data_IF_178062878741
#
_entry.id   IF_178062878741
#
_cell.length_a   1.000
_cell.length_b   1.000
_cell.length_c   1.000
_cell.angle_alpha   90.00
_cell.angle_beta   90.00
_cell.angle_gamma   90.00
#
_symmetry.space_group_name_H-M   'P 1'
#
loop_
_entity.id
_entity.type
_entity.pdbx_description
1 polymer ?
#
# COMPACT_ATOMS: atom_id res chain seq x y z
N UNK A 1 14.25 21.70 3.78
CA UNK A 1 13.93 20.86 4.82
C UNK A 1 15.28 19.80 4.81
N UNK A 2 15.98 19.56 6.04
CA UNK A 2 16.63 18.62 5.66
C UNK A 2 16.43 17.15 5.87
N UNK A 3 17.09 16.14 5.15
CA UNK A 3 16.49 14.98 5.48
C UNK A 3 16.52 13.79 6.81
N UNK A 4 15.18 13.31 6.84
CA UNK A 4 14.77 13.04 8.55
C UNK A 4 16.05 12.10 8.71
N UNK A 5 16.59 12.06 9.62
CA UNK A 5 17.83 10.86 10.24
C UNK A 5 16.79 9.70 10.53
N UNK A 6 17.62 8.55 10.46
CA UNK A 6 16.86 7.40 11.07
C UNK A 6 16.03 6.86 11.75
N UNK A 7 17.25 7.09 13.20
CA UNK A 7 16.45 7.28 14.42
C UNK A 7 15.33 8.07 15.02
N UNK A 8 15.73 9.52 14.79
CA UNK A 8 14.68 10.22 14.73
C UNK A 8 13.11 9.64 13.77
N UNK A 9 13.19 8.98 12.55
CA UNK A 9 12.00 8.49 11.88
C UNK A 9 11.70 7.43 12.61
N UNK A 10 12.32 6.44 13.33
CA UNK A 10 11.84 5.34 13.86
C UNK A 10 11.03 5.55 14.96
N UNK A 11 11.94 6.57 16.04
CA UNK A 11 11.12 7.04 17.47
C UNK A 11 9.97 7.89 17.07
N UNK A 12 9.77 8.28 16.11
CA UNK A 12 8.35 9.12 15.59
C UNK A 12 7.64 7.77 14.71
N UNK A 13 7.68 6.67 14.25
CA UNK A 13 6.98 5.43 13.33
C UNK A 13 5.93 4.75 14.83
N UNK A 14 6.58 4.42 15.84
CA UNK A 14 6.67 3.23 17.08
C UNK A 14 5.43 3.90 17.52
N UNK A 15 4.97 4.78 18.06
CA UNK A 15 3.48 5.15 18.47
C UNK A 15 2.57 5.45 17.46
N UNK A 16 2.96 5.55 16.18
CA UNK A 16 1.99 5.09 14.77
C UNK A 16 1.80 3.64 14.92
N UNK A 17 2.79 3.26 15.21
CA UNK A 17 2.54 1.59 14.52
C UNK A 17 1.72 0.84 15.79
N UNK A 18 1.83 1.48 17.49
CA UNK A 18 0.98 1.21 18.24
C UNK A 18 -0.75 1.16 17.61
N UNK A 19 -0.85 2.69 17.45
CA UNK A 19 -2.08 3.06 16.86
C UNK A 19 -2.67 2.44 15.51
N UNK A 20 -1.64 1.70 15.18
CA UNK A 20 -2.71 0.96 13.77
C UNK A 20 -2.88 -0.24 13.99
N UNK A 21 -2.34 -1.05 15.33
CA UNK A 21 -2.15 -2.30 15.94
C UNK A 21 -3.63 -2.09 16.73
N UNK A 22 -3.69 -0.99 17.54
CA UNK A 22 -5.09 -0.19 17.95
C UNK A 22 -6.32 -0.89 17.12
N UNK A 23 -6.11 0.15 15.72
CA UNK A 23 -6.95 0.02 14.64
C UNK A 23 -6.96 -1.33 14.27
N UNK A 24 -6.50 -2.30 14.32
CA UNK A 24 -6.95 -3.49 13.68
C UNK A 24 -7.13 -4.42 14.53
N UNK A 25 -7.14 -4.40 15.65
CA UNK A 25 -8.09 -4.64 17.24
C UNK A 25 -9.94 -4.18 16.83
N UNK A 26 -9.70 -3.08 16.56
CA UNK A 26 -11.13 -2.15 16.32
C UNK A 26 -11.64 -2.67 14.94
N UNK A 27 -10.72 -2.94 14.23
CA UNK A 27 -11.85 -3.93 13.05
C UNK A 27 -12.36 -4.81 13.32
N UNK A 28 -11.25 -5.80 13.44
CA UNK A 28 -12.05 -7.06 14.08
C UNK A 28 -13.12 -7.29 15.32
N UNK A 29 -12.73 -6.37 16.21
CA UNK A 29 -13.88 -5.94 17.21
C UNK A 29 -15.10 -5.14 16.35
N UNK A 30 -15.78 -4.42 15.62
CA UNK A 30 -16.26 -3.88 15.09
C UNK A 30 -16.91 -4.40 13.69
N UNK A 31 -16.12 -5.57 13.01
CA UNK A 31 -16.95 -6.11 11.83
C UNK A 31 -15.98 -4.89 11.00
N UNK A 32 -16.06 -3.72 11.13
CA UNK A 32 -15.71 -2.60 9.87
C UNK A 32 -14.20 -3.34 8.86
N UNK A 33 -14.51 -2.56 7.43
CA UNK A 33 -13.38 -2.93 6.35
C UNK A 33 -12.81 -1.82 5.73
N UNK A 34 -11.79 -1.70 5.77
CA UNK A 34 -10.60 -1.18 5.47
C UNK A 34 -10.04 -1.44 3.91
N UNK A 35 -10.36 -0.24 3.08
CA UNK A 35 -9.17 -0.96 1.59
C UNK A 35 -8.28 0.42 1.73
N UNK A 36 -6.76 0.19 1.54
CA UNK A 36 -6.07 1.61 1.16
C UNK A 36 -5.54 1.22 -0.08
N UNK A 37 -5.63 1.96 -1.00
CA UNK A 37 -4.96 2.29 -2.17
C UNK A 37 -3.99 3.18 -2.23
N UNK A 38 -2.67 3.02 -2.47
CA UNK A 38 -1.52 3.97 -2.64
C UNK A 38 -0.94 3.24 -3.62
N UNK A 39 -1.14 4.45 -4.81
CA UNK A 39 -1.10 4.73 -5.92
C UNK A 39 0.39 5.91 -6.40
N UNK A 40 1.09 5.84 -7.01
CA UNK A 40 1.58 7.25 -7.44
C UNK A 40 3.10 6.58 -8.10
N UNK A 41 4.23 7.45 -8.74
CA UNK A 41 5.15 7.37 -9.74
C UNK A 41 5.65 6.38 -9.43
N UNK A 42 6.44 5.46 -10.28
CA UNK A 42 7.74 4.23 -9.98
C UNK A 42 8.78 5.35 -9.21
N UNK A 43 9.02 4.75 -8.24
CA UNK A 43 10.21 4.79 -7.36
C UNK A 43 9.64 6.04 -6.44
N UNK A 44 8.35 6.34 -6.12
CA UNK A 44 7.94 7.10 -5.34
C UNK A 44 7.87 6.82 -3.63
N UNK A 45 7.68 5.58 -3.45
CA UNK A 45 8.42 4.99 -2.41
C UNK A 45 6.74 4.31 -1.17
N UNK A 46 5.53 3.63 -2.57
CA UNK A 46 4.59 2.20 -2.35
C UNK A 46 5.03 1.39 -1.33
N UNK A 47 5.80 0.24 -1.59
CA UNK A 47 6.15 -0.64 -1.21
C UNK A 47 6.58 -0.33 0.55
N UNK A 48 7.38 0.78 0.43
CA UNK A 48 7.95 1.59 1.74
C UNK A 48 6.92 1.56 2.91
N UNK A 49 6.17 2.21 2.05
CA UNK A 49 4.51 2.78 2.96
C UNK A 49 3.80 1.66 3.67
N UNK A 50 3.47 0.74 2.40
CA UNK A 50 3.16 -0.65 2.82
C UNK A 50 3.57 -1.50 4.19
N UNK A 51 4.85 -1.59 3.79
CA UNK A 51 5.91 -2.20 4.89
C UNK A 51 5.69 -1.25 6.34
N UNK A 52 5.85 -0.02 6.41
CA UNK A 52 5.79 0.58 7.21
C UNK A 52 3.88 0.54 8.49
N UNK A 53 3.35 0.46 6.90
CA UNK A 53 1.83 0.05 8.16
C UNK A 53 1.92 -1.16 8.64
N UNK A 54 2.50 -2.33 7.79
CA UNK A 54 1.81 -3.99 7.82
C UNK A 54 3.01 -4.44 9.24
N UNK A 55 4.36 -3.80 9.13
CA UNK A 55 5.65 -4.65 9.80
C UNK A 55 5.40 -5.10 10.96
N UNK A 56 3.89 -4.87 12.32
CA UNK A 56 3.61 -5.29 13.16
C UNK A 56 2.21 -5.26 13.31
N UNK A 57 1.69 -5.46 12.03
CA UNK A 57 0.03 -6.15 12.32
C UNK A 57 0.26 -7.52 11.98
N UNK A 58 -1.27 -7.99 12.66
CA UNK A 58 -1.57 -9.32 12.32
C UNK A 58 -2.12 -9.53 10.68
N UNK A 59 -1.04 -10.57 10.40
CA UNK A 59 -0.84 -11.04 8.75
C UNK A 59 -2.32 -11.55 8.49
N UNK A 60 -3.24 -12.44 9.54
CA UNK A 60 -4.48 -12.85 8.95
C UNK A 60 -5.40 -11.42 9.46
N UNK A 61 -5.11 -10.59 9.43
CA UNK A 61 -6.11 -9.31 9.52
C UNK A 61 -5.44 -8.42 8.34
N UNK A 62 -4.46 -8.15 8.48
CA UNK A 62 -3.81 -7.06 7.12
C UNK A 62 -3.66 -7.91 5.79
N UNK A 63 -3.87 -7.91 4.75
CA UNK A 63 -3.06 -8.35 3.32
C UNK A 63 -3.07 -7.17 2.89
N UNK A 64 -1.84 -7.52 1.98
CA UNK A 64 -0.66 -6.83 1.17
C UNK A 64 -1.45 -7.59 -0.50
N UNK A 65 -1.94 -6.83 -1.11
CA UNK A 65 -2.38 -6.80 -2.41
C UNK A 65 -1.59 -6.30 -3.36
N UNK A 66 -0.69 -7.35 -4.64
CA UNK A 66 0.26 -6.10 -5.67
C UNK A 66 0.01 -7.43 -6.78
N UNK A 67 -1.05 -7.27 -7.44
CA UNK A 67 -1.64 -8.14 -8.37
C UNK A 67 -0.23 -8.04 -9.59
N UNK A 68 0.13 -8.75 -10.80
CA UNK A 68 0.68 -8.58 -11.92
C UNK A 68 -0.33 -8.44 -12.60
N UNK A 69 0.54 -7.95 -14.07
CA UNK A 69 -0.02 -7.64 -15.08
C UNK A 69 -1.12 -8.71 -15.49
N UNK A 70 -2.46 -8.45 -16.18
CA UNK A 70 -3.63 -9.59 -16.25
C UNK A 70 -2.79 -10.68 -17.03
N UNK A 71 -3.57 -11.85 -16.89
CA UNK A 71 -3.57 -13.07 -17.67
C UNK A 71 -4.04 -12.86 -18.86
N UNK A 72 -4.40 -13.69 -19.72
CA UNK A 72 -4.92 -13.97 -21.06
C UNK A 72 -6.21 -13.77 -20.94
N UNK A 73 -6.96 -14.54 -19.77
CA UNK A 73 -8.13 -14.41 -19.49
C UNK A 73 -9.09 -13.00 -18.91
N UNK A 74 -7.75 -12.79 -18.02
CA UNK A 74 -8.24 -11.73 -16.94
C UNK A 74 -8.15 -10.35 -18.03
N UNK A 75 -7.23 -10.56 -18.97
CA UNK A 75 -7.72 -9.20 -19.61
C UNK A 75 -9.44 -9.10 -21.04
N UNK A 76 -9.93 -10.18 -20.78
CA UNK A 76 -11.17 -10.25 -22.05
C UNK A 76 -12.20 -10.12 -20.69
N UNK A 77 -11.91 -10.26 -19.33
CA UNK A 77 -12.75 -9.96 -18.25
C UNK A 77 -13.41 -8.26 -17.90
N UNK A 78 -14.50 -8.06 -17.30
CA UNK A 78 -14.69 -6.93 -16.51
C UNK A 78 -13.66 -6.70 -15.97
N UNK A 79 -12.69 -4.84 -16.13
CA UNK A 79 -11.83 -4.47 -15.55
C UNK A 79 -11.80 -5.49 -14.46
N UNK A 80 -12.42 -4.30 -13.39
CA UNK A 80 -12.52 -4.75 -11.90
C UNK A 80 -12.65 -6.32 -11.59
N UNK A 81 -13.51 -7.02 -12.15
CA UNK A 81 -13.10 -8.61 -12.08
C UNK A 81 -12.38 -9.26 -10.97
N UNK A 82 -10.81 -8.80 -11.54
CA UNK A 82 -9.93 -9.80 -10.66
C UNK A 82 -9.48 -8.99 -9.42
N UNK A 83 -10.23 -7.87 -9.34
CA UNK A 83 -9.69 -7.33 -7.78
C UNK A 83 -10.61 -7.59 -7.13
N UNK A 84 -11.93 -7.72 -7.24
CA UNK A 84 -13.26 -7.78 -6.09
C UNK A 84 -13.13 -8.98 -5.42
N UNK A 85 -12.68 -10.02 -5.85
CA UNK A 85 -12.05 -11.50 -4.77
C UNK A 85 -10.79 -11.18 -4.04
N UNK A 86 -10.33 -9.85 -3.83
CA UNK A 86 -9.45 -9.64 -2.55
C UNK A 86 -10.19 -8.86 -2.04
N UNK A 87 -11.36 -8.25 -2.34
CA UNK A 87 -11.77 -6.77 -1.38
C UNK A 87 -11.77 -8.10 0.33
N UNK A 88 -12.04 -6.75 1.33
CA UNK A 88 -11.59 -7.36 2.58
C UNK A 88 -13.01 -7.81 2.90
N UNK A 89 -13.07 -9.07 3.82
CA UNK A 89 -14.18 -9.42 4.79
C UNK A 89 -14.06 -8.20 6.22
N UNK A 90 -15.21 -8.90 6.87
CA UNK A 90 -15.03 -8.31 8.13
C UNK A 90 -14.08 -8.29 8.85
N UNK A 91 -13.94 -6.99 9.66
CA UNK A 91 -12.43 -7.24 10.59
C UNK A 91 -11.22 -6.93 9.77
N UNK A 92 -11.04 -7.23 8.80
CA UNK A 92 -9.91 -7.56 7.76
C UNK A 92 -9.71 -5.61 7.34
N UNK A 93 -8.18 -5.33 7.05
CA UNK A 93 -7.82 -4.08 6.59
C UNK A 93 -6.72 -4.75 4.98
N UNK A 94 -7.20 -4.25 4.24
CA UNK A 94 -6.74 -4.74 2.74
C UNK A 94 -5.21 -3.24 2.27
N UNK A 95 -4.11 -3.44 2.00
CA UNK A 95 -3.29 -2.68 1.25
C UNK A 95 -2.98 -2.72 -0.13
N UNK A 96 -3.32 -2.28 -0.92
CA UNK A 96 -3.13 -2.36 -2.74
C UNK A 96 -1.90 -1.65 -2.68
N UNK A 97 -0.62 -2.47 -3.25
CA UNK A 97 0.14 -1.74 -4.12
C UNK A 97 0.11 -1.82 -5.08
N UNK A 98 -0.15 -0.36 -5.85
CA UNK A 98 -1.24 -0.24 -6.56
C UNK A 98 -2.84 -1.15 -7.21
N UNK A 99 -3.22 -0.62 -7.75
CA UNK A 99 -4.90 -0.83 -7.91
C UNK A 99 -5.67 -1.14 -9.17
N UNK A 100 -6.91 -0.97 -9.42
CA UNK A 100 -7.49 -0.66 -10.93
C UNK A 100 -7.08 0.68 -11.38
N UNK A 101 -6.15 1.15 -10.23
CA UNK A 101 -5.79 2.38 -11.08
C UNK A 101 -4.51 2.64 -12.04
N UNK A 102 -4.11 1.34 -12.29
CA UNK A 102 -3.20 0.94 -13.10
C UNK A 102 -3.89 1.29 -14.50
N UNK A 103 -5.44 1.21 -15.25
CA UNK A 103 -5.81 1.79 -16.16
C UNK A 103 -5.43 3.34 -16.58
N UNK A 104 -5.76 4.29 -15.48
CA UNK A 104 -5.49 5.62 -15.76
C UNK A 104 -3.98 6.12 -15.45
N UNK A 105 -2.83 5.33 -14.96
CA UNK A 105 -1.87 5.37 -15.40
C UNK A 105 -1.31 4.45 -16.16
N UNK A 106 -0.51 3.31 -15.62
CA UNK A 106 0.62 2.82 -16.51
C UNK A 106 0.16 2.26 -17.63
N UNK A 107 -1.19 1.93 -18.47
CA UNK A 107 -1.77 1.15 -18.73
C UNK A 107 -2.13 2.22 -20.25
N UNK A 108 -2.44 3.51 -19.64
CA UNK A 108 -2.80 4.72 -20.93
C UNK A 108 -1.71 5.29 -21.04
N UNK A 109 -0.19 5.38 -19.95
CA UNK A 109 0.52 6.01 -20.84
C UNK A 109 1.28 5.47 -21.60
N UNK A 110 1.51 3.96 -21.72
CA UNK A 110 2.38 2.80 -21.96
C UNK A 110 1.12 2.16 -23.35
N UNK A 111 0.33 2.56 -23.31
CA UNK A 111 -0.56 1.93 -24.46
C UNK A 111 -1.14 0.70 -24.25
N UNK A 112 -1.29 0.26 -22.87
CA UNK A 112 -1.74 -1.28 -22.59
C UNK A 112 -3.11 -1.58 -22.61
N UNK A 113 -3.66 -0.40 -22.51
CA UNK A 113 -5.02 -0.08 -22.86
C UNK A 113 -5.48 1.04 -24.32
N UNK A 114 -7.01 0.42 -24.76
CA UNK A 114 -7.23 1.72 -25.77
C UNK A 114 -8.18 3.05 -25.32
N UNK A 115 -8.23 3.88 -25.52
CA UNK A 115 -9.02 5.18 -25.12
C UNK A 115 -10.32 4.68 -24.80
N UNK A 116 -11.05 3.64 -25.18
CA UNK A 116 -12.22 4.01 -25.33
C UNK A 116 -12.40 2.59 -23.72
N UNK A 117 -11.64 1.93 -23.33
CA UNK A 117 -11.37 1.42 -22.22
C UNK A 117 -10.70 2.04 -21.09
N UNK A 118 -10.52 3.42 -21.38
CA UNK A 118 -9.64 4.66 -21.04
C UNK A 118 -10.78 5.35 -20.09
N UNK A 119 -11.47 5.77 -21.16
CA UNK A 119 -12.35 6.48 -20.86
C UNK A 119 -13.76 5.94 -20.17
N UNK A 120 -14.03 4.64 -20.08
CA UNK A 120 -15.00 3.86 -19.66
C UNK A 120 -14.21 3.74 -18.25
N UNK A 121 -13.46 3.49 -17.70
CA UNK A 121 -12.49 2.69 -16.55
C UNK A 121 -12.89 5.08 -15.82
N UNK A 122 -12.54 5.50 -16.00
CA UNK A 122 -12.99 6.74 -15.63
C UNK A 122 -13.96 7.11 -15.34
N UNK A 123 -15.23 6.69 -15.98
CA UNK A 123 -16.56 6.95 -15.75
C UNK A 123 -16.73 5.80 -14.53
N UNK A 124 -16.84 4.55 -14.72
CA UNK A 124 -16.44 3.61 -13.96
C UNK A 124 -16.33 3.35 -12.46
N UNK A 125 -15.11 3.99 -12.53
CA UNK A 125 -13.88 3.36 -11.27
C UNK A 125 -14.87 4.37 -9.94
N UNK A 126 -15.35 5.88 -10.02
CA UNK A 126 -16.35 6.10 -9.26
C UNK A 126 -17.83 5.65 -8.62
N UNK A 127 -18.32 5.10 -9.53
CA UNK A 127 -19.43 4.25 -9.41
C UNK A 127 -18.98 2.89 -8.70
N UNK A 128 -17.76 2.03 -9.01
CA UNK A 128 -17.46 1.16 -8.48
C UNK A 128 -17.08 1.58 -6.94
N UNK A 129 -16.31 2.72 -6.54
CA UNK A 129 -15.89 3.18 -5.48
C UNK A 129 -17.37 3.37 -4.16
N UNK A 130 -17.91 3.65 -4.66
CA UNK A 130 -19.59 4.07 -4.12
C UNK A 130 -19.75 2.94 -4.27
N UNK A 131 -20.11 1.94 -4.67
CA UNK A 131 -21.17 0.80 -4.22
C UNK A 131 -20.11 -0.15 -3.05
N UNK A 132 -18.63 -0.02 -3.02
CA UNK A 132 -17.59 -0.06 -1.99
C UNK A 132 -18.10 0.63 -1.04
N UNK A 133 -17.96 2.07 -0.47
CA UNK A 133 -18.63 2.95 0.43
C UNK A 133 -19.61 2.56 0.83
N UNK A 134 -20.68 2.73 0.06
CA UNK A 134 -22.18 2.37 0.40
C UNK A 134 -22.08 1.17 1.29
N UNK A 135 -21.43 0.30 1.18
CA UNK A 135 -21.82 -1.72 1.55
C UNK A 135 -20.81 -1.35 3.30
N UNK A 136 -19.67 -0.04 3.29
CA UNK A 136 -19.33 0.26 4.52
C UNK A 136 -17.92 -0.08 4.55
N UNK A 137 -17.53 -0.46 3.07
CA UNK A 137 -15.73 -0.43 3.22
C UNK A 137 -15.20 1.32 3.21
N UNK A 138 -14.33 1.07 4.49
CA UNK A 138 -13.76 2.73 4.30
C UNK A 138 -12.45 2.66 3.45
N UNK A 139 -12.60 3.45 2.48
CA UNK A 139 -11.82 3.22 1.41
C UNK A 139 -10.63 5.01 1.16
N UNK A 140 -9.88 4.64 1.25
CA UNK A 140 -8.44 5.23 1.38
C UNK A 140 -7.83 5.65 -0.28
N UNK A 141 -7.72 6.68 -0.47
CA UNK A 141 -6.93 6.70 -2.04
C UNK A 141 -5.41 7.70 -1.46
N UNK A 142 -4.28 7.17 -1.80
CA UNK A 142 -3.47 7.79 -1.32
C UNK A 142 -2.40 8.12 -2.95
N UNK A 143 -2.19 9.58 -3.84
CA UNK A 143 -1.00 9.65 -4.45
C UNK A 143 0.24 10.13 -3.95
N UNK A 144 0.83 8.69 -4.16
CA UNK A 144 2.34 9.81 -3.79
C UNK A 144 2.95 10.70 -4.52
N UNK A 145 3.12 11.93 -4.33
CA UNK A 145 4.06 12.54 -5.15
C UNK A 145 5.33 12.86 -4.83
N UNK A 146 6.07 12.81 -5.86
CA UNK A 146 7.68 13.08 -6.18
C UNK A 146 7.83 13.27 -7.32
N UNK A 147 8.82 14.66 -7.14
CA UNK A 147 9.48 15.64 -7.75
C UNK A 147 10.45 14.87 -8.76
N UNK A 148 10.65 15.18 -10.13
CA UNK A 148 11.18 14.43 -11.19
C UNK A 148 12.29 14.28 -10.72
N UNK A 149 13.39 15.71 -9.97
CA UNK A 149 14.82 15.23 -9.57
C UNK A 149 15.03 13.91 -8.73
N UNK A 150 14.11 14.38 -7.52
CA UNK A 150 14.06 12.84 -6.55
C UNK A 150 13.93 11.74 -7.32
N UNK A 151 13.29 11.52 -8.21
CA UNK A 151 12.71 10.57 -8.56
C UNK A 151 14.05 9.99 -9.68
N UNK A 152 14.66 10.74 -10.35
CA UNK A 152 15.88 10.41 -10.95
C UNK A 152 17.29 9.94 -10.23
N UNK A 153 17.09 10.77 -8.93
CA UNK A 153 18.02 10.24 -7.92
C UNK A 153 17.93 8.78 -7.35
N UNK A 154 16.68 8.51 -6.72
CA UNK A 154 16.44 7.28 -6.80
C UNK A 154 16.40 6.10 -8.08
N UNK A 155 15.89 6.51 -9.02
CA UNK A 155 16.34 5.45 -10.10
C UNK A 155 17.96 5.23 -10.08
N UNK A 156 18.92 6.11 -10.05
CA UNK A 156 20.42 5.96 -10.21
C UNK A 156 20.69 4.95 -8.79
N UNK A 157 20.23 5.57 -7.65
CA UNK A 157 20.64 4.69 -6.51
C UNK A 157 19.75 3.37 -6.47
N UNK A 158 18.55 3.02 -7.32
CA UNK A 158 18.34 1.67 -7.52
C UNK A 158 19.55 0.65 -8.70
N UNK A 159 19.51 1.23 -9.51
CA UNK A 159 20.67 0.90 -10.63
C UNK A 159 21.90 0.59 -10.27
N UNK A 160 22.51 1.06 -8.91
CA UNK A 160 23.44 0.83 -8.41
C UNK A 160 23.74 -0.04 -7.00
N UNK A 161 22.90 -0.32 -6.57
CA UNK A 161 22.35 -0.88 -5.75
C UNK A 161 22.06 -2.66 -5.99
N UNK A 162 22.79 -3.37 -5.71
CA UNK A 162 22.53 -4.91 -5.69
C UNK A 162 21.21 -5.38 -5.10
N UNK A 163 20.73 -4.42 -3.93
CA UNK A 163 19.69 -5.53 -3.36
C UNK A 163 18.74 -4.90 -3.81
N UNK A 164 18.79 -3.67 -4.08
CA UNK A 164 17.32 -2.88 -5.03
C UNK A 164 17.35 -2.82 -6.52
N UNK A 165 18.51 -3.66 -7.29
CA UNK A 165 18.42 -3.56 -8.75
C UNK A 165 17.14 -4.51 -9.31
N UNK A 166 16.66 -5.17 -8.49
CA UNK A 166 15.40 -5.97 -9.43
C UNK A 166 14.40 -5.62 -9.23
N UNK A 167 14.32 -4.12 -8.52
CA UNK A 167 12.60 -3.55 -8.66
C UNK A 167 12.97 -2.47 -10.06
N UNK A 168 14.10 -2.26 -10.95
CA UNK A 168 13.79 -1.66 -12.09
C UNK A 168 13.31 -2.75 -13.26
N UNK A 169 12.48 -2.27 -14.17
CA UNK A 169 12.05 -2.90 -15.31
C UNK A 169 12.18 -2.44 -16.21
N UNK A 170 12.23 -2.73 -17.50
CA UNK A 170 12.36 -2.28 -18.74
C UNK A 170 11.11 -1.38 -18.98
N UNK A 171 9.97 -1.33 -17.90
CA UNK A 171 8.86 -0.62 -17.98
C UNK A 171 9.47 0.71 -17.33
N UNK A 172 9.86 0.57 -16.48
CA UNK A 172 10.34 1.63 -15.09
C UNK A 172 11.22 3.03 -16.53
N UNK A 173 12.05 2.38 -17.08
CA UNK A 173 12.82 3.10 -18.19
C UNK A 173 12.28 3.57 -19.18
N UNK A 174 11.30 2.89 -19.32
CA UNK A 174 10.40 4.16 -20.61
C UNK A 174 9.53 5.22 -19.89
N UNK A 175 9.12 4.39 -18.95
CA UNK A 175 8.58 5.26 -17.71
C UNK A 175 9.23 6.85 -17.63
N UNK A 176 10.07 6.92 -17.32
CA UNK A 176 11.52 7.79 -17.03
C UNK A 176 10.89 9.21 -17.49
N UNK A 177 10.98 8.46 -18.89
CA UNK A 177 10.79 9.78 -20.30
C UNK A 177 9.59 10.16 -20.43
N UNK A 178 8.75 9.84 -20.05
CA UNK A 178 7.38 10.24 -19.57
C UNK A 178 6.47 11.03 -18.68
N UNK A 179 7.71 11.43 -18.05
CA UNK A 179 7.20 12.02 -16.79
C UNK A 179 5.98 13.32 -17.27
N UNK A 180 5.91 13.94 -17.90
CA UNK A 180 4.41 15.24 -18.58
C UNK A 180 3.73 14.39 -18.63
N UNK A 181 3.45 13.10 -19.53
CA UNK A 181 2.05 11.91 -19.87
C UNK A 181 1.63 11.53 -18.54
N UNK A 182 2.27 10.97 -18.00
CA UNK A 182 2.03 10.73 -16.13
C UNK A 182 1.41 11.65 -15.42
N UNK A 183 2.16 13.03 -15.45
CA UNK A 183 0.94 14.01 -15.04
C UNK A 183 -0.05 14.20 -15.62
N UNK A 184 -0.26 14.46 -16.99
CA UNK A 184 -1.69 14.64 -17.67
C UNK A 184 -2.72 13.54 -16.77
N UNK A 185 -2.03 11.95 -17.11
CA UNK A 185 -3.01 11.20 -16.55
C UNK A 185 -3.09 11.08 -15.37
N UNK A 186 -2.35 11.81 -14.36
CA UNK A 186 -2.65 11.57 -13.13
C UNK A 186 -3.71 13.22 -12.67
N UNK A 187 -3.29 13.98 -13.46
CA UNK A 187 -4.55 15.01 -13.66
C UNK A 187 -6.00 14.64 -13.90
N UNK A 188 -6.07 13.97 -15.38
CA UNK A 188 -7.46 13.07 -15.14
C UNK A 188 -8.06 12.42 -14.53
N UNK A 189 -7.39 12.11 -14.24
CA UNK A 189 -7.55 10.80 -13.00
C UNK A 189 -8.05 11.25 -11.77
N UNK A 190 -7.60 12.11 -11.24
CA UNK A 190 -7.78 13.22 -9.99
C UNK A 190 -9.23 13.82 -10.32
N UNK A 191 -8.97 14.47 -11.62
CA UNK A 191 -10.43 15.59 -11.91
C UNK A 191 -11.70 14.48 -12.21
N UNK A 192 -11.55 12.90 -12.65
CA UNK A 192 -12.48 12.04 -12.52
C UNK A 192 -13.27 11.10 -11.55
N UNK A 193 -11.94 11.31 -10.49
CA UNK A 193 -12.54 10.15 -9.35
C UNK A 193 -12.40 10.88 -8.06
N UNK A 194 -11.43 12.11 -8.21
CA UNK A 194 -11.79 12.57 -6.39
C UNK A 194 -13.46 13.05 -6.24
N UNK A 195 -13.71 12.26 -5.42
CA UNK A 195 -15.22 12.75 -5.07
C UNK A 195 -15.60 12.92 -3.61
N UNK A 196 -16.25 13.00 -2.74
CA UNK A 196 -16.76 13.39 -1.06
C UNK A 196 -16.54 11.82 -1.13
N UNK A 197 -17.52 10.98 -1.44
CA UNK A 197 -17.27 9.93 -0.75
C UNK A 197 -15.86 8.42 -0.83
N UNK A 198 -15.47 9.09 -1.85
CA UNK A 198 -13.52 8.41 -2.16
C UNK A 198 -12.66 9.32 -2.52
N UNK A 199 -12.20 10.33 -1.56
CA UNK A 199 -11.36 11.49 -1.80
C UNK A 199 -9.95 10.97 -2.25
N UNK A 200 -9.18 11.46 -3.12
CA UNK A 200 -7.79 11.25 -3.27
C UNK A 200 -7.27 12.11 -2.39
N UNK A 201 -6.10 11.58 -1.35
CA UNK A 201 -5.03 12.24 -0.84
C UNK A 201 -3.40 12.16 -1.46
N UNK A 202 -2.99 13.51 -1.70
CA UNK A 202 -1.64 13.70 -2.26
C UNK A 202 -0.78 13.81 -0.69
N UNK A 203 0.02 12.99 -1.44
CA UNK A 203 1.16 13.26 -0.05
C UNK A 203 2.56 13.25 -0.87
N UNK A 204 3.02 14.28 -0.02
CA UNK A 204 4.69 14.42 -0.49
C UNK A 204 5.31 13.50 -0.09
N UNK A 205 6.52 12.66 -1.23
CA UNK A 205 6.97 11.53 -0.84
C UNK A 205 8.56 11.81 -1.29
N UNK A 206 9.25 13.10 -1.29
CA UNK A 206 9.91 13.53 -1.71
C UNK A 206 10.94 13.16 -0.22
N UNK A 207 10.88 13.30 1.00
CA UNK A 207 11.11 12.36 1.75
C UNK A 207 10.33 11.76 2.31
N UNK A 208 10.39 10.66 1.94
CA UNK A 208 9.87 8.86 2.05
C UNK A 208 10.12 8.80 3.51
N UNK A 209 10.24 9.46 4.67
CA UNK A 209 10.40 9.02 5.99
C UNK A 209 9.42 9.96 6.40
N UNK A 210 9.25 11.20 5.87
CA UNK A 210 8.09 11.80 6.28
C UNK A 210 6.78 11.84 5.32
N UNK A 211 7.26 11.59 4.43
CA UNK A 211 5.28 11.05 3.44
C UNK A 211 4.81 9.49 4.24
N UNK A 212 5.83 8.87 4.57
CA UNK A 212 5.17 7.51 5.37
C UNK A 212 4.74 8.09 6.83
N UNK A 213 5.42 8.60 8.14
CA UNK A 213 4.44 9.11 9.08
C UNK A 213 3.05 9.86 9.02
N UNK A 214 3.47 11.02 8.01
CA UNK A 214 2.56 11.65 7.42
C UNK A 214 1.20 11.52 6.85
N UNK A 215 1.23 10.03 5.93
CA UNK A 215 0.17 9.28 5.59
C UNK A 215 -0.24 7.99 6.65
N UNK A 216 0.31 7.85 7.56
CA UNK A 216 -0.16 7.31 8.57
C UNK A 216 -0.60 7.51 9.33
N UNK A 217 -0.54 9.08 9.73
CA UNK A 217 -1.19 10.19 10.66
C UNK A 217 -2.19 10.50 10.06
N UNK A 218 -2.67 10.83 8.66
CA UNK A 218 -3.60 10.78 8.00
C UNK A 218 -4.60 9.84 8.31
N UNK A 219 -3.93 8.73 7.77
CA UNK A 219 -5.07 7.57 7.74
C UNK A 219 -5.75 7.27 9.26
N UNK A 220 -4.46 7.65 10.41
CA UNK A 220 -5.30 7.24 11.92
C UNK A 220 -6.43 8.13 12.21
N UNK A 221 -6.30 9.82 11.89
CA UNK A 221 -6.97 10.77 11.73
C UNK A 221 -8.37 10.78 11.28
N UNK A 222 -8.58 10.29 10.03
CA UNK A 222 -9.84 10.20 9.16
C UNK A 222 -10.95 9.04 9.70
N UNK A 223 -10.12 7.96 10.67
CA UNK A 223 -10.72 7.18 11.08
C UNK A 223 -11.95 7.48 12.28
N UNK A 224 -12.78 7.17 12.83
CA UNK A 224 -13.53 7.26 14.21
C UNK A 224 -12.43 6.80 15.09
N UNK A 225 -13.09 6.98 16.46
CA UNK A 225 -12.57 6.49 17.42
C UNK A 225 -12.05 4.94 17.32
N UNK A 226 -11.26 4.68 17.54
CA UNK A 226 -10.80 3.03 17.57
C UNK A 226 -10.51 2.13 18.76
N UNK A 227 -10.93 3.14 19.85
CA UNK A 227 -10.91 2.50 21.09
C UNK A 227 -11.31 1.35 21.58
N UNK A 228 -11.31 0.35 21.79
CA UNK A 228 -11.73 -0.90 22.40
C UNK A 228 -11.33 -1.46 23.47
N UNK A 229 -12.42 -2.29 24.20
CA UNK A 229 -11.74 -2.91 25.77
C UNK A 229 -10.54 -3.81 25.56
N UNK A 230 -9.81 -3.54 26.43
CA UNK A 230 -8.44 -4.33 26.45
C UNK A 230 -9.27 -5.80 26.90
N UNK A 231 -8.74 -6.72 26.33
CA UNK A 231 -8.90 -7.91 26.41
C UNK A 231 -7.95 -8.43 27.76
N UNK A 232 -7.99 -8.43 28.79
CA UNK A 232 -7.61 -9.55 30.42
C UNK A 232 -7.09 -10.49 29.82
N UNK A 233 -6.06 -11.08 29.13
CA UNK A 233 -5.47 -12.27 29.21
C UNK A 233 -4.84 -12.73 30.61
N UNK A 234 -5.77 -13.43 31.26
CA UNK A 234 -5.20 -14.38 32.41
C UNK A 234 -3.77 -14.88 31.84
N UNK A 235 -2.55 -14.71 32.33
CA UNK A 235 -1.24 -15.00 32.32
C UNK A 235 -0.92 -15.84 33.45
N UNK A 236 -1.68 -16.74 33.95
CA UNK A 236 -0.77 -17.42 35.20
C UNK A 236 0.70 -18.03 34.85
N UNK A 237 1.48 -18.10 36.25
CA UNK A 237 2.71 -18.19 35.88
C UNK A 237 2.88 -19.99 35.18
N UNK A 238 3.29 -20.59 34.72
CA UNK A 238 3.76 -21.82 33.84
C UNK A 238 3.74 -22.87 35.46
N UNK A 239 2.96 -23.63 35.36
CA UNK A 239 2.26 -24.98 36.62
C UNK A 239 3.96 -25.56 36.19
N UNK A 240 4.97 -25.43 36.78
CA UNK A 240 6.55 -26.23 36.42
C UNK A 240 7.03 -25.62 35.85
N UNK A 241 8.57 -26.67 35.55
CA UNK A 241 9.97 -26.11 34.84
C UNK A 241 9.60 -26.26 33.53
N UNK A 242 9.94 -25.12 32.12
CA UNK A 242 9.98 -24.78 31.16
C UNK A 242 10.28 -26.56 30.53
N UNK A 243 9.67 -27.17 29.97
CA UNK A 243 10.47 -28.69 29.00
C UNK A 243 11.39 -28.10 27.71
N UNK A 244 12.13 -29.02 27.59
CA UNK A 244 13.29 -28.77 26.78
C UNK A 244 12.50 -29.81 25.51
N UNK A 245 12.69 -29.09 24.54
CA UNK A 245 12.24 -29.94 23.42
C UNK A 245 13.30 -31.16 23.01
N UNK A 246 13.22 -32.31 22.33
CA UNK A 246 14.27 -32.61 21.52
C UNK A 246 13.77 -33.52 20.15
N UNK A 247 14.21 -32.65 19.05
CA UNK A 247 14.29 -33.56 17.96
C UNK A 247 15.64 -33.38 17.20
N UNK A 248 15.54 -34.13 15.89
CA UNK A 248 16.69 -33.90 15.00
C UNK A 248 17.08 -32.89 14.78
N UNK A 249 17.10 -31.59 15.23
CA UNK A 249 17.73 -30.21 15.04
C UNK A 249 18.17 -30.48 13.54
N UNK A 250 17.55 -29.49 12.59
CA UNK A 250 18.24 -28.72 11.72
C UNK A 250 19.84 -28.33 11.93
N UNK A 251 20.76 -28.86 12.16
CA UNK A 251 22.04 -28.05 11.82
C UNK A 251 21.97 -26.47 11.32
N UNK A 252 22.38 -25.32 12.17
CA UNK A 252 22.73 -24.18 11.27
C UNK A 252 23.65 -24.53 10.26
N UNK A 253 23.76 -24.00 8.87
CA UNK A 253 24.57 -24.49 7.72
C UNK A 253 25.63 -23.84 8.23
N UNK A 254 26.83 -24.26 8.22
CA UNK A 254 28.23 -23.27 8.65
C UNK A 254 28.34 -22.10 7.74
N UNK A 255 28.83 -21.09 8.54
CA UNK A 255 28.48 -19.78 7.73
C UNK A 255 29.28 -19.72 6.54
N UNK A 256 28.54 -18.94 5.34
CA UNK A 256 29.20 -18.80 3.83
C UNK A 256 29.96 -17.72 4.15
N UNK A 257 31.37 -18.30 3.55
CA UNK A 257 32.23 -17.20 3.45
C UNK A 257 31.84 -17.01 1.42
N UNK A 258 31.69 -16.33 1.41
CA UNK A 258 31.20 -15.75 -0.43
C UNK A 258 32.55 -15.66 -1.09
#
# INVERSE_FOLDING_TARGET
MKKLKRKEYLKLLEPLQLELVAMTRWLQHSGKRVVVVIEGRDTAGKGGVINAISEHLNPRQCHVLALSKPGEREATQWYFQRYVPHLPAAGELLLMDRSWYNRAGVEKVMGFCDDAQYKSFLQQAPVFEKLLVDDGIILFKYWLTVDQAEQEERFAERLLDPLKKWKLSAIDVQAREKYAEYTRAREAMLKATHTENAPWTLVDFNDQKRGRLGLIRNLLDRLPDTRVPDSEIEFPPLKGKPQKERFGVVKPIPGFDP
#
